data_IF_219745480402
#
_entry.id   IF_219745480402
#
_cell.length_a   1.000
_cell.length_b   1.000
_cell.length_c   1.000
_cell.angle_alpha   90.00
_cell.angle_beta   90.00
_cell.angle_gamma   90.00
#
_symmetry.space_group_name_H-M   'P 1'
#
loop_
_entity.id
_entity.type
_entity.pdbx_description
1 polymer ?
#
# COMPACT_ATOMS: atom_id res chain seq x y z
N UNK A 1 -50.12 7.99 13.23
CA UNK A 1 -49.21 6.79 12.87
C UNK A 1 -47.38 7.43 12.36
N UNK A 2 -46.74 7.64 13.16
CA UNK A 2 -45.38 8.37 12.46
C UNK A 2 -44.58 7.00 12.25
N UNK A 3 -44.56 6.93 11.10
CA UNK A 3 -43.26 5.49 11.54
C UNK A 3 -42.25 5.83 11.80
N UNK A 4 -41.50 5.06 12.57
CA UNK A 4 -40.12 5.00 12.81
C UNK A 4 -39.13 4.41 12.20
N UNK A 5 -38.38 5.42 11.92
CA UNK A 5 -37.40 5.30 10.79
C UNK A 5 -35.76 4.53 11.77
N UNK A 6 -35.76 3.44 11.99
CA UNK A 6 -34.30 2.90 13.36
C UNK A 6 -33.28 2.85 11.61
N UNK A 7 -32.48 3.75 11.89
CA UNK A 7 -31.08 4.18 11.04
C UNK A 7 -30.12 3.45 11.51
N UNK A 8 -29.98 1.81 11.21
CA UNK A 8 -28.79 1.56 11.41
C UNK A 8 -27.71 1.47 10.93
N UNK A 9 -26.60 2.47 11.36
CA UNK A 9 -24.98 2.93 11.31
C UNK A 9 -24.49 1.74 12.03
N UNK A 10 -24.38 0.72 10.72
CA UNK A 10 -23.50 -0.22 10.84
C UNK A 10 -22.15 0.33 10.62
N UNK A 11 -21.35 0.56 11.93
CA UNK A 11 -20.41 0.86 11.63
C UNK A 11 -19.38 0.06 11.41
N UNK A 12 -18.14 -0.24 10.05
CA UNK A 12 -16.95 -1.34 9.58
C UNK A 12 -16.24 -0.55 10.92
N UNK A 13 -16.42 -2.07 11.36
CA UNK A 13 -14.57 -1.64 12.64
C UNK A 13 -14.13 -2.49 11.86
N UNK A 14 -12.69 -1.75 11.31
CA UNK A 14 -11.73 -2.20 10.80
C UNK A 14 -11.03 -3.35 11.81
N UNK A 15 -10.90 -4.79 11.51
CA UNK A 15 -10.32 -5.44 12.51
C UNK A 15 -8.83 -5.59 12.43
N UNK A 16 -8.13 -5.23 13.36
CA UNK A 16 -6.50 -5.25 13.78
C UNK A 16 -5.59 -6.14 12.79
N UNK A 17 -6.31 -7.37 12.35
CA UNK A 17 -5.63 -8.57 12.25
C UNK A 17 -6.14 -8.43 10.52
N UNK A 18 -6.63 -7.76 9.86
CA UNK A 18 -6.93 -7.62 8.61
C UNK A 18 -5.77 -7.56 7.28
N UNK A 19 -4.31 -7.81 7.89
CA UNK A 19 -3.42 -7.88 6.89
C UNK A 19 -3.53 -8.99 5.95
N UNK A 20 -4.16 -8.70 5.32
CA UNK A 20 -4.62 -10.40 4.20
C UNK A 20 -3.72 -9.78 3.15
N UNK A 21 -2.58 -10.41 3.35
CA UNK A 21 -1.02 -10.40 2.41
C UNK A 21 -1.37 -10.65 0.85
N UNK A 22 -2.80 -10.73 0.86
CA UNK A 22 -3.53 -11.54 -0.77
C UNK A 22 -3.35 -10.26 -1.51
N UNK A 23 -4.10 -9.27 -0.22
CA UNK A 23 -4.53 -8.03 -0.79
C UNK A 23 -3.51 -7.03 -1.35
N UNK A 24 -2.26 -7.37 -1.10
CA UNK A 24 -0.82 -6.73 -1.63
C UNK A 24 -0.70 -7.08 -3.39
N UNK A 25 -1.12 -7.99 -3.65
CA UNK A 25 -1.05 -8.57 -4.80
C UNK A 25 -2.00 -7.85 -5.80
N UNK A 26 -1.23 -7.59 -6.94
CA UNK A 26 -1.59 -6.49 -8.41
C UNK A 26 -2.46 -5.43 -7.83
N UNK A 27 -1.59 -4.50 -6.94
CA UNK A 27 -1.88 -3.44 -6.39
C UNK A 27 -0.54 -2.68 -6.85
N UNK A 28 -0.87 -1.30 -7.05
CA UNK A 28 -0.01 0.02 -7.37
C UNK A 28 0.05 0.62 -5.82
N UNK A 29 1.24 1.04 -5.44
CA UNK A 29 2.02 1.90 -4.58
C UNK A 29 2.33 3.45 -5.51
N UNK A 30 1.76 4.54 -5.30
CA UNK A 30 2.83 5.60 -4.74
C UNK A 30 3.75 5.73 -3.44
N UNK A 31 5.09 5.95 -3.50
CA UNK A 31 5.78 6.67 -2.69
C UNK A 31 5.20 7.80 -2.47
N UNK A 32 5.22 8.09 -0.75
CA UNK A 32 4.58 9.85 -0.51
C UNK A 32 5.67 9.94 0.71
N UNK A 33 6.53 9.64 1.14
CA UNK A 33 7.48 9.74 2.21
C UNK A 33 8.53 8.59 1.68
N UNK A 34 10.14 9.08 2.65
CA UNK A 34 10.80 8.15 3.48
C UNK A 34 10.99 8.75 4.51
N UNK A 35 11.15 7.83 5.31
CA UNK A 35 11.34 8.23 7.27
C UNK A 35 12.58 7.60 7.35
N UNK A 36 13.22 7.90 7.56
CA UNK A 36 14.85 7.68 8.51
C UNK A 36 14.33 7.01 10.20
N UNK A 37 14.00 5.34 10.01
CA UNK A 37 13.82 5.30 11.33
C UNK A 37 14.55 5.31 12.47
N UNK A 38 15.91 6.18 12.66
CA UNK A 38 16.87 6.28 13.49
C UNK A 38 16.93 8.01 14.23
N UNK A 39 16.73 8.69 13.24
CA UNK A 39 16.23 9.93 13.48
C UNK A 39 14.98 10.48 13.12
N UNK A 40 14.14 9.89 12.57
CA UNK A 40 12.74 10.52 11.97
C UNK A 40 12.70 11.58 10.96
N UNK A 41 14.02 11.41 10.14
CA UNK A 41 13.89 12.51 9.57
C UNK A 41 13.02 12.40 8.07
N UNK A 42 12.09 13.00 7.28
CA UNK A 42 12.03 12.88 6.23
C UNK A 42 12.88 13.42 4.60
N UNK A 43 13.34 12.04 4.41
CA UNK A 43 14.26 11.89 3.12
C UNK A 43 13.55 12.70 1.81
N UNK A 44 13.75 13.51 1.12
CA UNK A 44 13.38 14.18 -0.12
C UNK A 44 14.27 13.46 -1.06
N UNK A 45 14.88 12.54 -1.39
CA UNK A 45 15.33 11.37 -1.98
C UNK A 45 14.11 10.06 -2.56
N UNK A 46 14.22 10.01 -3.68
CA UNK A 46 14.88 10.69 -4.67
C UNK A 46 13.60 12.47 -4.79
N UNK A 47 13.64 12.95 -5.92
CA UNK A 47 13.32 14.74 -5.73
C UNK A 47 12.14 14.43 -6.00
N UNK A 48 11.27 13.72 -6.67
CA UNK A 48 9.93 13.39 -7.15
C UNK A 48 9.46 12.41 -7.08
N UNK A 49 9.28 11.85 -5.66
CA UNK A 49 8.60 11.03 -4.90
C UNK A 49 6.97 10.44 -5.73
N UNK A 50 6.54 11.22 -6.06
CA UNK A 50 5.01 11.47 -6.69
C UNK A 50 4.98 10.17 -7.93
N UNK A 51 6.10 10.61 -8.55
CA UNK A 51 6.32 9.62 -9.64
C UNK A 51 6.71 8.35 -9.37
N UNK A 52 7.09 7.81 -8.00
CA UNK A 52 7.50 6.50 -7.62
C UNK A 52 6.55 5.72 -7.70
N UNK A 53 6.66 4.91 -8.49
CA UNK A 53 4.72 3.95 -8.72
C UNK A 53 5.92 2.41 -8.29
N UNK A 54 5.12 1.39 -7.72
CA UNK A 54 5.66 0.11 -7.21
C UNK A 54 4.60 -0.51 -7.49
N UNK A 55 4.64 -1.39 -7.99
CA UNK A 55 3.37 -2.58 -8.47
C UNK A 55 3.77 -3.76 -8.12
N UNK A 56 3.40 -4.76 -7.52
CA UNK A 56 3.22 -5.90 -6.72
C UNK A 56 2.60 -6.51 -7.60
N UNK A 57 2.85 -7.58 -8.58
CA UNK A 57 2.28 -8.56 -9.59
C UNK A 57 2.36 -10.29 -8.95
N UNK A 58 1.44 -10.91 -9.43
CA UNK A 58 1.44 -11.91 -8.85
C UNK A 58 2.57 -13.21 -9.11
N UNK A 59 2.84 -13.86 -8.51
CA UNK A 59 4.42 -14.89 -8.88
C UNK A 59 5.66 -14.32 -8.25
N UNK A 60 5.54 -13.08 -7.50
CA UNK A 60 6.75 -12.40 -6.65
C UNK A 60 7.63 -11.43 -7.67
N UNK A 61 6.32 -10.56 -8.57
CA UNK A 61 6.77 -9.92 -9.32
C UNK A 61 6.78 -8.21 -8.79
N UNK A 62 8.08 -7.43 -8.61
CA UNK A 62 7.87 -6.28 -8.93
C UNK A 62 8.34 -5.64 -9.80
N UNK A 63 7.25 -4.61 -10.38
CA UNK A 63 7.61 -3.64 -11.24
C UNK A 63 7.92 -2.17 -10.77
N UNK A 64 8.81 -1.70 -11.37
CA UNK A 64 9.23 0.16 -10.78
C UNK A 64 8.62 0.70 -12.21
N UNK A 65 7.69 1.25 -12.08
CA UNK A 65 7.27 1.61 -13.52
C UNK A 65 8.06 3.25 -13.96
N UNK A 66 8.52 4.40 -15.30
CA UNK A 66 8.89 4.73 -15.22
C UNK A 66 10.52 4.77 -14.70
N UNK A 67 11.50 4.45 -14.22
CA UNK A 67 12.64 4.37 -13.91
C UNK A 67 13.34 3.62 -15.07
N UNK A 68 14.48 4.08 -14.93
CA UNK A 68 15.30 4.06 -16.62
C UNK A 68 15.48 1.86 -16.40
N UNK A 69 15.15 1.47 -17.59
CA UNK A 69 15.09 0.06 -17.71
C UNK A 69 14.72 -0.80 -16.94
N UNK A 70 13.06 -0.94 -17.14
CA UNK A 70 12.76 -2.62 -16.61
C UNK A 70 13.45 -3.62 -15.40
N UNK A 71 13.37 -2.58 -14.39
CA UNK A 71 13.54 -3.25 -13.04
C UNK A 71 12.26 -3.78 -12.43
N UNK A 72 12.74 -5.54 -12.78
CA UNK A 72 12.12 -6.22 -12.28
C UNK A 72 12.87 -6.77 -10.41
N UNK A 73 11.98 -6.75 -10.22
CA UNK A 73 12.33 -6.90 -8.40
C UNK A 73 11.73 -8.00 -8.50
N UNK A 74 11.98 -9.04 -7.45
CA UNK A 74 10.91 -10.14 -6.25
C UNK A 74 10.53 -9.89 -5.40
N UNK A 75 9.83 -10.41 -4.91
CA UNK A 75 9.35 -10.20 -3.13
C UNK A 75 8.30 -11.75 -2.69
N UNK A 76 8.28 -11.85 -1.85
CA UNK A 76 7.66 -12.58 -1.09
C UNK A 76 7.46 -12.29 -0.01
N UNK A 77 6.27 -12.79 0.15
CA UNK A 77 5.02 -11.98 1.28
C UNK A 77 5.15 -13.70 2.03
N UNK A 78 5.90 -13.14 3.51
CA UNK A 78 5.87 -14.40 4.73
C UNK A 78 4.88 -13.87 5.60
N UNK A 79 4.22 -14.77 5.84
CA UNK A 79 3.05 -14.71 7.02
C UNK A 79 3.89 -15.76 8.27
N UNK A 80 4.07 -14.91 9.39
CA UNK A 80 4.03 -15.97 10.22
C UNK A 80 2.94 -16.04 11.01
#
# INVERSE_FOLDING_TARGET
MIPLSIIIFSGCEKSNNDLNLESIIDTKWTLLKIIDNETGEITKFPEQLDKFDIVFKQHGILELPKYCNYSFGAYNLISN
#
